data_IF_059062107178
#
_entry.id   IF_059062107178
#
_cell.length_a   1.000
_cell.length_b   1.000
_cell.length_c   1.000
_cell.angle_alpha   90.00
_cell.angle_beta   90.00
_cell.angle_gamma   90.00
#
_symmetry.space_group_name_H-M   'P 1'
#
loop_
_entity.id
_entity.type
_entity.pdbx_description
1 polymer ?
#
# COMPACT_ATOMS: atom_id res chain seq x y z
N UNK A 1 5.82 7.59 1.22
CA UNK A 1 5.89 7.54 -0.21
C UNK A 1 4.18 7.99 -0.56
N UNK A 2 4.22 8.68 -1.89
CA UNK A 2 3.11 8.73 -2.58
C UNK A 2 2.90 8.01 -3.74
N UNK A 3 2.24 7.27 -4.11
CA UNK A 3 2.09 6.91 -5.45
C UNK A 3 0.93 7.30 -6.06
N UNK A 4 0.85 7.04 -7.36
CA UNK A 4 -0.19 8.11 -8.23
C UNK A 4 -0.46 6.87 -9.53
N UNK A 5 -1.79 6.48 -9.13
CA UNK A 5 -2.35 5.65 -10.13
C UNK A 5 -3.34 6.58 -11.36
N UNK A 6 -3.22 6.72 -12.55
CA UNK A 6 -4.31 7.16 -13.35
C UNK A 6 -4.51 6.30 -14.50
N UNK A 7 -5.92 6.46 -14.30
CA UNK A 7 -6.49 5.28 -15.47
C UNK A 7 -7.50 6.52 -16.34
N UNK A 8 -7.15 6.73 -17.42
CA UNK A 8 -7.73 7.67 -18.39
C UNK A 8 -9.02 6.90 -18.80
N UNK A 9 -9.19 5.60 -19.48
CA UNK A 9 -10.34 5.27 -19.91
C UNK A 9 -11.34 4.65 -18.97
N UNK A 10 -11.19 4.95 -17.59
CA UNK A 10 -12.05 4.59 -17.27
C UNK A 10 -13.60 5.27 -17.19
N UNK A 11 -14.34 4.47 -16.48
CA UNK A 11 -16.20 4.99 -16.96
C UNK A 11 -16.03 5.58 -18.02
N UNK A 12 -15.88 4.87 -19.08
CA UNK A 12 -16.37 5.95 -20.54
C UNK A 12 -15.44 7.02 -20.91
N UNK A 13 -14.33 6.91 -20.35
CA UNK A 13 -13.36 7.92 -20.89
C UNK A 13 -13.50 9.03 -19.84
N UNK A 14 -14.56 9.35 -18.67
CA UNK A 14 -14.07 10.55 -17.55
C UNK A 14 -13.09 9.89 -17.05
N UNK A 15 -11.91 8.93 -16.61
CA UNK A 15 -11.00 9.28 -16.50
C UNK A 15 -10.89 8.98 -14.86
N UNK A 16 -9.81 8.49 -14.49
CA UNK A 16 -10.04 8.41 -12.50
C UNK A 16 -8.17 8.07 -11.94
N UNK A 17 -8.07 9.31 -10.73
CA UNK A 17 -6.84 9.34 -10.50
C UNK A 17 -6.92 8.67 -9.14
N UNK A 18 -5.89 7.81 -8.65
CA UNK A 18 -5.58 7.47 -7.28
C UNK A 18 -4.59 7.57 -6.81
N UNK A 19 -4.67 8.69 -5.51
CA UNK A 19 -3.38 9.16 -4.48
C UNK A 19 -3.26 7.98 -3.50
N UNK A 20 -2.33 7.03 -3.50
CA UNK A 20 -2.12 6.19 -2.39
C UNK A 20 -1.21 7.01 -1.37
N UNK A 21 -1.46 7.27 -0.50
CA UNK A 21 -0.63 7.52 0.78
C UNK A 21 0.09 6.72 1.53
N UNK A 22 1.48 5.76 1.16
CA UNK A 22 1.94 5.28 1.84
C UNK A 22 2.42 5.03 3.50
N UNK A 23 1.77 4.93 4.12
CA UNK A 23 2.29 4.92 5.80
C UNK A 23 3.15 3.86 6.50
N UNK A 24 3.95 4.34 6.78
CA UNK A 24 4.71 3.22 7.75
C UNK A 24 3.70 1.86 8.46
N UNK A 25 4.59 0.67 8.35
CA UNK A 25 3.35 -0.21 9.10
C UNK A 25 3.01 -0.29 10.22
N UNK A 26 1.97 0.25 11.14
CA UNK A 26 1.79 -0.17 12.02
C UNK A 26 1.95 -1.25 12.71
N UNK A 27 2.40 -1.03 13.94
CA UNK A 27 2.73 -2.41 15.19
C UNK A 27 2.52 -1.83 16.11
N UNK A 28 2.44 -2.60 17.16
CA UNK A 28 2.70 -2.49 18.45
C UNK A 28 3.77 -1.59 18.96
N UNK A 29 3.63 -0.77 19.19
CA UNK A 29 4.86 0.42 19.80
C UNK A 29 6.10 -0.33 20.95
N UNK A 30 6.96 -0.24 20.62
CA UNK A 30 7.97 -1.18 21.57
C UNK A 30 8.94 0.70 21.91
N UNK A 31 8.73 1.76 21.62
CA UNK A 31 9.46 3.03 22.03
C UNK A 31 8.81 4.16 21.77
N UNK A 32 8.51 5.76 21.95
CA UNK A 32 8.09 6.68 21.81
C UNK A 32 7.95 7.16 20.52
N UNK A 33 9.07 6.39 19.50
CA UNK A 33 9.10 6.54 18.32
C UNK A 33 8.09 5.76 17.36
N UNK A 34 7.42 4.78 17.67
CA UNK A 34 6.90 3.82 17.11
C UNK A 34 5.26 4.40 17.46
N UNK A 35 5.00 5.24 18.60
CA UNK A 35 4.19 5.57 19.00
C UNK A 35 3.65 6.44 17.87
N UNK A 36 4.62 7.76 17.40
CA UNK A 36 4.62 8.65 16.88
C UNK A 36 4.01 8.37 15.52
N UNK A 37 4.89 6.85 14.88
CA UNK A 37 4.77 6.20 13.32
C UNK A 37 3.16 6.29 13.40
N UNK A 38 2.49 5.43 14.77
CA UNK A 38 0.81 4.88 14.84
C UNK A 38 -0.10 6.19 14.51
N UNK A 39 0.90 7.39 15.14
CA UNK A 39 -0.18 8.79 15.18
C UNK A 39 -0.11 9.15 14.13
N UNK A 40 0.96 9.50 13.12
CA UNK A 40 1.21 9.56 12.19
C UNK A 40 -0.02 8.86 11.12
N UNK A 41 0.19 7.85 11.30
CA UNK A 41 -0.96 6.83 10.48
C UNK A 41 -2.21 7.16 10.47
N UNK A 42 -2.79 7.15 12.08
CA UNK A 42 -4.10 7.08 12.58
C UNK A 42 -4.24 8.70 11.68
N UNK A 43 -3.95 9.86 12.06
CA UNK A 43 -3.83 11.11 11.07
C UNK A 43 -4.38 11.09 9.81
N UNK A 44 -3.05 10.68 9.02
CA UNK A 44 -3.66 10.08 7.68
C UNK A 44 -4.94 9.51 7.55
N UNK A 45 -5.01 8.62 7.99
CA UNK A 45 -6.67 7.78 7.78
C UNK A 45 -7.42 8.82 8.38
N UNK A 46 -7.60 9.77 9.01
CA UNK A 46 -8.56 10.52 9.22
C UNK A 46 -8.99 11.47 8.37
N UNK A 47 -7.75 11.39 7.08
CA UNK A 47 -7.92 12.89 5.81
C UNK A 47 -8.31 11.85 4.43
N UNK A 48 -8.35 11.13 4.69
CA UNK A 48 -8.58 10.05 3.48
C UNK A 48 -9.82 9.88 2.93
N UNK A 49 -9.87 9.02 2.03
CA UNK A 49 -11.47 8.69 1.42
C UNK A 49 -11.93 7.15 1.56
N UNK A 50 -10.92 6.61 1.46
CA UNK A 50 -10.35 5.21 2.01
C UNK A 50 -9.44 4.39 2.55
N UNK A 51 -9.17 3.60 3.61
CA UNK A 51 -8.18 3.29 4.17
C UNK A 51 -8.14 2.02 3.49
N UNK A 52 -6.66 1.23 3.02
CA UNK A 52 -6.60 0.40 2.81
C UNK A 52 -5.50 -0.52 3.10
N UNK A 53 -5.90 -1.69 3.85
CA UNK A 53 -4.94 -2.00 4.89
C UNK A 53 -4.75 -3.10 4.22
N UNK A 54 -3.49 -3.58 4.03
CA UNK A 54 -2.86 -4.93 3.67
C UNK A 54 -2.29 -5.76 4.42
N UNK A 55 -2.22 -6.77 4.38
CA UNK A 55 -1.90 -8.18 5.53
C UNK A 55 -1.04 -9.16 5.02
N UNK A 56 -0.34 -9.81 5.10
CA UNK A 56 0.39 -10.85 4.86
C UNK A 56 -0.38 -11.89 5.05
N UNK A 57 -1.02 -12.69 4.18
CA UNK A 57 -2.22 -14.16 4.21
C UNK A 57 -1.13 -15.21 4.87
N UNK A 58 -0.02 -14.83 4.61
CA UNK A 58 1.11 -16.43 5.06
C UNK A 58 1.17 -16.31 6.89
N UNK A 59 0.97 -14.98 7.46
CA UNK A 59 0.91 -14.73 9.34
C UNK A 59 -0.54 -15.13 9.38
N UNK A 60 -0.58 -15.90 10.81
CA UNK A 60 -1.67 -16.24 11.36
C UNK A 60 -2.44 -14.72 12.14
N UNK A 61 -3.61 -14.39 12.05
CA UNK A 61 -3.90 -13.39 13.01
C UNK A 61 -3.35 -13.26 14.35
N UNK A 62 -2.82 -12.03 14.92
CA UNK A 62 -2.85 -12.55 16.52
C UNK A 62 -2.66 -11.29 17.19
N UNK A 63 -1.91 -10.82 18.29
CA UNK A 63 -2.04 -9.67 19.18
C UNK A 63 -1.74 -8.35 18.02
N UNK A 64 -0.73 -8.43 17.19
CA UNK A 64 -0.90 -7.25 16.15
C UNK A 64 -1.71 -6.77 15.22
N UNK A 65 -2.46 -7.86 14.89
CA UNK A 65 -3.56 -7.47 14.32
C UNK A 65 -4.61 -6.64 14.68
N UNK A 66 -4.84 -7.42 16.18
CA UNK A 66 -5.77 -7.08 17.42
C UNK A 66 -5.80 -5.75 17.49
N UNK A 67 -4.58 -5.11 17.96
CA UNK A 67 -4.47 -3.68 18.03
C UNK A 67 -4.05 -2.98 16.91
N UNK A 68 -4.22 -3.06 15.46
CA UNK A 68 -4.53 -2.48 14.02
C UNK A 68 -6.01 -2.63 14.33
N UNK A 69 -6.47 -3.42 14.72
CA UNK A 69 -8.05 -3.58 14.56
C UNK A 69 -8.24 -2.44 15.56
N UNK A 70 -7.92 -2.38 16.60
CA UNK A 70 -8.56 -1.34 17.85
C UNK A 70 -7.82 0.21 17.63
N UNK A 71 -7.18 0.26 16.93
CA UNK A 71 -6.74 1.60 16.18
C UNK A 71 -7.44 1.99 14.89
N UNK A 72 -7.79 0.85 14.43
CA UNK A 72 -8.78 1.56 12.71
C UNK A 72 -10.23 1.60 13.17
N UNK A 73 -10.58 1.10 14.47
CA UNK A 73 -11.75 1.22 14.84
C UNK A 73 -11.88 2.68 15.23
N UNK A 74 -11.10 3.41 15.84
CA UNK A 74 -11.35 5.10 16.49
C UNK A 74 -11.99 5.96 14.98
N UNK A 75 -11.42 5.46 13.69
CA UNK A 75 -11.69 6.26 12.39
C UNK A 75 -13.50 5.50 12.04
N UNK A 76 -14.03 6.73 11.44
CA UNK A 76 -15.37 6.64 10.63
C UNK A 76 -15.01 6.42 9.09
N UNK A 77 -13.84 6.45 8.64
CA UNK A 77 -12.99 6.68 7.16
C UNK A 77 -13.83 5.04 6.47
N UNK A 78 -14.09 4.78 5.02
CA UNK A 78 -14.24 3.60 4.85
C UNK A 78 -12.88 3.00 5.52
N UNK A 79 -12.91 1.26 5.59
CA UNK A 79 -12.21 0.23 5.39
C UNK A 79 -12.44 -0.36 3.75
N UNK A 80 -11.16 -0.99 3.51
CA UNK A 80 -10.91 -2.28 2.65
C UNK A 80 -9.73 -2.72 3.22
N UNK A 81 -10.26 -4.06 3.40
CA UNK A 81 -9.26 -5.13 3.36
C UNK A 81 -8.25 -6.15 2.94
N UNK A 82 -7.15 -6.32 2.25
CA UNK A 82 -6.14 -6.99 1.20
C UNK A 82 -5.78 -7.84 1.88
N UNK A 83 -5.96 -9.43 1.77
CA UNK A 83 -5.11 -10.27 2.44
C UNK A 83 -4.17 -10.75 1.05
N UNK A 84 -2.99 -10.37 1.41
CA UNK A 84 -2.11 -10.89 0.21
C UNK A 84 -1.53 -11.44 0.04
N UNK A 85 -0.35 -12.24 -0.75
CA UNK A 85 -0.09 -13.08 -1.00
C UNK A 85 -0.60 -14.54 -0.86
N UNK A 86 -2.41 -14.54 -1.81
CA UNK A 86 -2.82 -15.39 -1.47
C UNK A 86 -2.21 -16.95 -2.65
N UNK A 87 -1.46 -16.63 -3.13
CA UNK A 87 -0.77 -17.87 -3.82
C UNK A 87 0.24 -18.61 -3.07
N UNK A 88 0.48 -17.92 -2.11
CA UNK A 88 1.12 -18.58 -0.92
C UNK A 88 0.81 -19.54 0.32
N UNK A 89 -1.03 -19.67 -0.26
CA UNK A 89 -1.86 -20.32 1.07
C UNK A 89 -3.25 -20.88 0.20
N UNK A 90 -3.73 -22.20 1.06
CA UNK A 90 -4.65 -22.71 0.52
C UNK A 90 -5.90 -21.89 1.11
N UNK A 91 -7.14 -22.44 0.38
CA UNK A 91 -8.43 -21.70 0.92
C UNK A 91 -8.82 -21.81 2.50
N UNK A 92 -8.62 -22.71 2.81
CA UNK A 92 -8.78 -23.35 4.47
C UNK A 92 -8.16 -22.15 5.07
N UNK A 93 -6.79 -21.85 5.15
CA UNK A 93 -6.31 -20.54 5.71
C UNK A 93 -6.39 -19.48 5.68
N UNK A 94 -7.02 -18.84 4.41
CA UNK A 94 -7.82 -18.04 3.85
C UNK A 94 -9.06 -17.72 4.63
N UNK A 95 -9.78 -18.48 4.41
CA UNK A 95 -11.24 -18.60 4.74
C UNK A 95 -11.26 -18.26 6.61
N UNK A 96 -10.09 -18.86 7.37
CA UNK A 96 -9.80 -18.74 8.20
C UNK A 96 -9.49 -17.02 9.24
N UNK A 97 -8.77 -16.55 8.21
CA UNK A 97 -8.37 -15.15 8.21
C UNK A 97 -9.11 -14.31 8.08
N UNK A 98 -10.01 -14.52 7.12
CA UNK A 98 -11.27 -13.65 6.14
C UNK A 98 -12.37 -13.62 7.64
N UNK A 99 -12.58 -14.82 8.05
CA UNK A 99 -13.80 -15.00 9.30
C UNK A 99 -13.32 -14.09 10.25
N UNK A 100 -11.68 -14.04 10.74
CA UNK A 100 -11.12 -13.08 11.72
C UNK A 100 -11.38 -11.77 11.59
N UNK A 101 -10.78 -11.19 10.65
CA UNK A 101 -11.48 -9.89 10.32
C UNK A 101 -12.66 -9.87 10.05
N UNK A 102 -13.40 -10.22 9.27
CA UNK A 102 -14.89 -10.01 9.22
C UNK A 102 -15.72 -9.67 10.54
N UNK A 103 -15.34 -10.82 11.39
CA UNK A 103 -16.09 -10.66 12.94
C UNK A 103 -15.85 -9.55 13.35
N UNK A 104 -14.41 -8.62 12.95
CA UNK A 104 -14.31 -7.56 13.62
C UNK A 104 -15.58 -6.06 13.18
N UNK A 105 -16.39 -6.54 12.22
CA UNK A 105 -17.36 -5.83 11.57
C UNK A 105 -16.79 -4.00 11.16
N UNK A 106 -15.66 -3.91 11.09
CA UNK A 106 -15.00 -2.93 10.46
C UNK A 106 -14.63 -2.66 9.19
N UNK A 107 -14.93 -3.70 8.54
CA UNK A 107 -14.03 -3.34 6.87
C UNK A 107 -15.37 -3.47 6.05
N UNK A 108 -15.73 -2.42 5.36
CA UNK A 108 -16.67 -2.85 4.49
C UNK A 108 -16.71 -3.36 3.34
N UNK A 109 -15.21 -3.90 3.04
CA UNK A 109 -14.88 -5.09 2.09
C UNK A 109 -13.91 -5.56 2.30
N UNK A 110 -13.91 -6.81 1.95
CA UNK A 110 -12.45 -8.17 1.94
C UNK A 110 -11.98 -8.76 1.20
N UNK A 111 -10.85 -8.27 0.49
CA UNK A 111 -10.27 -9.23 -0.52
C UNK A 111 -8.94 -10.04 -0.22
N UNK A 112 -9.52 -11.43 -0.97
CA UNK A 112 -8.29 -11.96 -1.05
C UNK A 112 -7.26 -11.48 -2.45
N UNK A 113 -5.72 -11.28 -2.46
CA UNK A 113 -4.97 -10.60 -3.34
C UNK A 113 -4.14 -11.45 -3.78
N UNK A 114 -3.48 -11.36 -4.49
CA UNK A 114 -2.01 -11.81 -5.10
C UNK A 114 -1.09 -10.63 -5.80
N UNK A 115 -0.38 -10.00 -5.04
CA UNK A 115 0.18 -8.64 -5.74
C UNK A 115 1.26 -9.41 -6.64
N UNK A 116 1.60 -10.33 -6.12
CA UNK A 116 3.09 -10.47 -7.06
C UNK A 116 2.47 -11.45 -8.55
N UNK A 117 1.14 -11.87 -8.52
CA UNK A 117 0.48 -12.79 -9.54
C UNK A 117 -0.90 -12.02 -10.35
N UNK A 118 -0.40 -11.06 -9.82
CA UNK A 118 -2.09 -9.94 -10.29
C UNK A 118 -3.44 -10.26 -10.38
N UNK A 119 -3.38 -11.35 -9.04
CA UNK A 119 -4.85 -11.84 -9.26
C UNK A 119 -6.08 -10.84 -8.13
N UNK A 120 -6.70 -10.74 -8.73
CA UNK A 120 -7.58 -9.82 -7.73
C UNK A 120 -7.24 -8.47 -7.32
N UNK A 121 -6.18 -8.19 -8.14
CA UNK A 121 -5.58 -6.33 -7.90
C UNK A 121 -6.94 -5.78 -8.84
N UNK A 122 -7.12 -6.09 -9.79
CA UNK A 122 -8.41 -4.88 -10.60
C UNK A 122 -9.70 -5.18 -9.97
N UNK A 123 -9.94 -6.24 -9.30
CA UNK A 123 -11.05 -6.56 -8.62
C UNK A 123 -11.22 -5.33 -7.39
N UNK A 124 -9.83 -5.03 -6.64
CA UNK A 124 -9.60 -4.46 -5.14
C UNK A 124 -9.50 -2.54 -5.80
N UNK A 125 -9.04 -2.23 -7.11
CA UNK A 125 -8.78 -0.96 -7.78
C UNK A 125 -10.45 -0.76 -8.23
N UNK A 126 -11.24 -1.36 -8.38
CA UNK A 126 -12.36 -1.08 -9.01
C UNK A 126 -13.12 -0.99 -7.46
N UNK A 127 -12.90 -1.83 -6.70
CA UNK A 127 -13.80 -1.45 -5.78
C UNK A 127 -13.47 0.08 -4.96
N UNK A 128 -12.18 0.09 -4.62
CA UNK A 128 -11.65 1.20 -4.33
C UNK A 128 -12.32 2.92 -5.02
N UNK A 129 -12.34 2.60 -6.56
CA UNK A 129 -12.97 3.43 -7.10
C UNK A 129 -14.24 4.77 -6.23
N UNK A 130 -15.18 3.03 -6.27
CA UNK A 130 -16.20 3.35 -5.56
C UNK A 130 -16.33 4.68 -4.49
N UNK A 131 -15.29 4.63 -3.66
CA UNK A 131 -15.33 5.40 -2.89
C UNK A 131 -14.67 6.88 -2.96
N UNK A 132 -14.47 7.03 -4.32
CA UNK A 132 -13.64 8.17 -4.84
C UNK A 132 -14.55 9.44 -5.16
N UNK A 133 -14.41 10.59 -4.67
CA UNK A 133 -15.15 12.15 -4.91
C UNK A 133 -15.26 12.12 -6.85
N UNK A 134 -15.78 12.39 -7.15
CA UNK A 134 -15.43 13.45 -8.40
C UNK A 134 -14.68 14.48 -8.37
N UNK A 135 -13.78 14.76 -9.08
CA UNK A 135 -13.23 16.04 -8.98
C UNK A 135 -12.07 16.11 -9.86
N UNK A 136 -11.33 17.51 -10.14
CA UNK A 136 -10.00 17.57 -11.12
C UNK A 136 -8.88 16.51 -10.72
N UNK A 137 -8.26 16.10 -11.91
CA UNK A 137 -6.68 15.53 -11.47
C UNK A 137 -6.00 16.53 -11.07
N UNK A 138 -5.29 15.69 -9.71
CA UNK A 138 -4.56 16.54 -8.48
C UNK A 138 -2.88 16.40 -9.29
N UNK A 139 -2.70 15.44 -10.22
CA UNK A 139 -1.26 15.10 -10.99
C UNK A 139 -1.33 15.40 -12.32
N UNK A 140 0.02 15.17 -12.80
CA UNK A 140 -0.05 14.99 -14.59
C UNK A 140 -0.38 13.47 -14.72
N UNK A 141 -0.78 13.09 -15.70
CA UNK A 141 -1.26 12.01 -16.22
C UNK A 141 -0.13 10.91 -16.12
N UNK A 142 0.76 11.51 -16.60
CA UNK A 142 2.24 10.37 -16.26
C UNK A 142 3.07 10.44 -15.46
N UNK A 143 2.47 11.23 -14.39
CA UNK A 143 3.21 10.91 -12.91
C UNK A 143 2.92 10.25 -11.94
N UNK A 144 3.78 9.04 -11.91
CA UNK A 144 3.80 8.15 -10.94
C UNK A 144 3.93 7.74 -9.43
N UNK A 145 4.40 9.42 -9.34
CA UNK A 145 4.28 9.75 -7.44
C UNK A 145 5.34 11.15 -7.59
N UNK A 146 5.22 11.73 -6.76
CA UNK A 146 5.52 12.97 -6.54
C UNK A 146 7.20 13.35 -5.78
N UNK A 147 7.84 11.87 -5.80
CA UNK A 147 9.10 11.56 -5.45
C UNK A 147 10.56 12.16 -7.04
N UNK A 148 10.95 12.85 -6.62
CA UNK A 148 12.21 12.85 -7.80
C UNK A 148 12.82 12.03 -8.50
N UNK A 149 13.19 11.42 -9.17
CA UNK A 149 13.63 10.21 -10.11
C UNK A 149 14.66 9.77 -9.43
N UNK A 150 15.68 10.54 -9.23
CA UNK A 150 17.02 10.24 -8.31
C UNK A 150 16.74 9.43 -6.97
N UNK A 151 15.22 9.45 -6.48
CA UNK A 151 14.92 8.76 -5.02
C UNK A 151 14.75 7.13 -5.79
N UNK A 152 13.96 7.48 -6.70
CA UNK A 152 13.09 5.81 -7.76
C UNK A 152 14.50 5.55 -7.87
N UNK A 153 15.29 6.21 -8.64
CA UNK A 153 16.77 5.33 -8.69
C UNK A 153 17.23 4.75 -7.55
N UNK A 154 17.45 4.97 -6.17
CA UNK A 154 17.89 4.60 -5.41
C UNK A 154 17.38 4.20 -4.62
N UNK A 155 15.69 4.02 -4.61
CA UNK A 155 15.19 2.97 -4.16
C UNK A 155 14.66 1.17 -5.09
N UNK A 156 15.26 1.45 -6.26
CA UNK A 156 15.27 0.40 -7.21
C UNK A 156 16.75 -0.34 -7.40
N UNK A 157 17.67 0.31 -6.88
CA UNK A 157 19.21 0.25 -6.40
C UNK A 157 19.01 -0.95 -4.87
N UNK A 158 18.70 -0.27 -4.11
CA UNK A 158 18.49 -0.63 -3.05
C UNK A 158 17.50 -1.61 -3.24
N UNK A 159 16.50 -2.31 -3.57
CA UNK A 159 15.63 -3.41 -4.13
C UNK A 159 16.56 -4.19 -4.82
N UNK A 160 17.23 -4.48 -5.78
CA UNK A 160 18.33 -5.23 -6.05
C UNK A 160 19.70 -5.28 -5.61
N UNK A 161 20.01 -4.80 -4.48
CA UNK A 161 21.12 -4.98 -4.06
C UNK A 161 20.29 -5.83 -2.80
N UNK A 162 19.05 -5.52 -1.94
CA UNK A 162 18.30 -6.47 -1.19
C UNK A 162 18.03 -7.70 -1.82
N UNK A 163 17.84 -7.73 -2.90
CA UNK A 163 17.91 -9.44 -3.30
C UNK A 163 18.89 -9.76 -3.84
N UNK A 164 19.94 -9.06 -4.00
CA UNK A 164 21.17 -10.62 -3.87
C UNK A 164 21.72 -10.65 -3.25
N UNK A 165 21.76 -9.76 -1.83
CA UNK A 165 22.59 -9.68 -1.02
C UNK A 165 22.10 -10.89 0.03
N UNK A 166 21.72 -12.21 0.02
CA UNK A 166 21.40 -13.11 0.77
C UNK A 166 22.30 -13.06 1.98
N UNK A 167 21.33 -12.61 3.03
CA UNK A 167 21.66 -13.06 4.95
C UNK A 167 22.07 -11.79 5.73
N UNK A 168 23.20 -11.42 4.93
CA UNK A 168 24.34 -10.50 6.04
C UNK A 168 24.06 -9.14 6.14
N UNK A 169 23.14 -8.53 5.27
CA UNK A 169 22.37 -7.06 5.82
C UNK A 169 21.28 -6.51 5.34
N UNK A 170 20.17 -7.14 6.03
CA UNK A 170 18.88 -6.60 5.33
C UNK A 170 18.33 -5.18 5.88
N UNK A 171 18.76 -4.87 6.55
CA UNK A 171 18.30 -3.45 7.52
C UNK A 171 19.15 -2.31 7.43
N UNK A 172 20.27 -2.60 6.61
CA UNK A 172 21.39 -1.07 6.83
C UNK A 172 21.89 -0.62 5.22
N UNK A 173 20.94 -1.07 4.31
CA UNK A 173 21.72 -0.86 3.03
C UNK A 173 20.89 0.48 2.92
N UNK A 174 21.46 1.51 2.96
CA UNK A 174 21.49 2.80 2.02
C UNK A 174 21.95 3.50 1.15
N UNK A 175 21.31 3.94 -0.66
CA UNK A 175 21.92 4.35 -1.42
C UNK A 175 21.63 5.95 -1.69
N UNK A 176 22.08 6.45 -1.68
CA UNK A 176 22.88 7.83 -2.17
C UNK A 176 23.40 7.74 -3.64
N UNK A 177 22.30 8.96 -4.08
CA UNK A 177 22.82 9.29 -5.37
C UNK A 177 23.75 10.41 -5.22
N UNK A 178 25.60 10.63 -5.27
CA UNK A 178 25.99 11.60 -5.93
C UNK A 178 26.34 12.19 -7.03
N UNK A 179 25.25 11.56 -8.01
CA UNK A 179 25.50 12.44 -9.54
C UNK A 179 24.31 11.84 -10.17
N UNK A 180 23.65 12.75 -10.83
CA UNK A 180 22.22 11.96 -11.41
C UNK A 180 22.30 12.89 -13.15
N UNK A 181 23.15 12.52 -13.72
CA UNK A 181 22.68 13.46 -14.94
C UNK A 181 21.65 13.34 -16.36
N UNK A 182 20.97 13.87 -16.36
CA UNK A 182 19.93 13.47 -17.78
C UNK A 182 20.77 13.75 -19.14
N UNK A 183 21.01 12.57 -19.71
CA UNK A 183 21.37 12.92 -21.37
C UNK A 183 20.18 13.02 -21.92
N UNK A 184 19.97 14.08 -23.14
CA UNK A 184 18.88 13.57 -23.95
C UNK A 184 18.92 12.27 -24.75
N UNK A 185 17.74 11.79 -24.72
CA UNK A 185 17.34 10.85 -25.42
C UNK A 185 17.82 10.70 -26.90
N UNK A 186 18.87 10.02 -27.36
CA UNK A 186 19.05 9.56 -28.80
C UNK A 186 18.30 8.53 -29.46
N UNK A 187 17.11 9.73 -30.04
CA UNK A 187 16.19 8.80 -30.87
C UNK A 187 16.74 8.94 -32.31
N UNK A 188 17.18 6.80 -32.67
CA UNK A 188 17.04 6.64 -33.53
C UNK A 188 15.92 6.20 -34.17
#
# INVERSE_FOLDING_TARGET
>A
ITGIYTNLEYDDGNGMQMIFLDTPGIHKPKNKLGAAINETALNTAGGVDVVLLIVDGTKKFGKGDQYILDMLSQSETKKVLAINKMDLIGPEAYLELYNKYDESGLFDEIFGISALQDTNVDRLMKCLSNYMIEGPMYYPEDMATDHPERFIVSEIIREKLLQYLDQEVPHGVFVEIESYDEKPRITE
#
